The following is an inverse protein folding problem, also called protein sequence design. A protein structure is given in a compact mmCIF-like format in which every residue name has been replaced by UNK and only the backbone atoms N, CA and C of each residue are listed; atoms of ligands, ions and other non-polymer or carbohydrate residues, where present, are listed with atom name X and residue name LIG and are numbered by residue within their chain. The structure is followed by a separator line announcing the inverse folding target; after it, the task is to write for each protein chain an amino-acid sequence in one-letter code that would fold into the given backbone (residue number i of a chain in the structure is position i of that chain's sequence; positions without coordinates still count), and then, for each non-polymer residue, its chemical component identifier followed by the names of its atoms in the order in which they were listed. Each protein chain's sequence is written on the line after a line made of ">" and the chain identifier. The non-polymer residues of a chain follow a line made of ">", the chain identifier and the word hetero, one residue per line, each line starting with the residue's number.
data_IF_110080258063
#
_entry.id   IF_110080258063
#
_cell.length_a   1.000
_cell.length_b   1.000
_cell.length_c   1.000
_cell.angle_alpha   90.00
_cell.angle_beta   90.00
_cell.angle_gamma   90.00
#
_symmetry.space_group_name_H-M   'P 1'
#
loop_
_entity.id
_entity.type
_entity.pdbx_description
1 polymer ?
#
# COMPACT_ATOMS: atom_id res chain seq x y z
N UNK A 1 -10.78 7.16 -5.77
CA UNK A 1 -9.90 6.13 -6.18
C UNK A 1 -9.70 6.16 -7.56
N UNK A 2 -8.56 5.97 -7.89
CA UNK A 2 -8.70 5.28 -9.85
C UNK A 2 -8.76 4.16 -10.11
N UNK A 3 -9.14 4.41 -11.18
CA UNK A 3 -9.58 2.67 -11.52
C UNK A 3 -8.64 2.24 -13.00
N UNK A 4 -8.33 1.47 -12.98
CA UNK A 4 -7.21 0.87 -14.42
C UNK A 4 -8.20 -0.14 -14.82
N UNK A 5 -8.49 0.18 -16.02
CA UNK A 5 -8.77 -1.11 -17.31
C UNK A 5 -7.73 -2.11 -17.33
N UNK A 6 -7.90 -3.43 -17.18
CA UNK A 6 -7.31 -5.00 -17.74
C UNK A 6 -7.61 -5.02 -19.22
N UNK A 7 -6.95 -4.84 -20.05
CA UNK A 7 -7.58 -4.52 -21.40
C UNK A 7 -6.45 -5.70 -22.25
N UNK A 8 -7.01 -5.97 -22.93
CA UNK A 8 -6.00 -6.95 -24.34
C UNK A 8 -5.64 -6.38 -24.75
N UNK A 9 -4.50 -6.78 -26.00
CA UNK A 9 -4.18 -6.49 -27.26
C UNK A 9 -5.40 -5.79 -28.41
N UNK A 10 -6.05 -6.56 -28.49
CA UNK A 10 -7.55 -6.21 -29.02
C UNK A 10 -8.27 -5.22 -28.48
N UNK A 11 -7.56 -4.31 -27.22
CA UNK A 11 -8.84 -3.27 -26.86
C UNK A 11 -9.96 -3.86 -25.96
N UNK A 12 -9.64 -4.97 -26.26
CA UNK A 12 -11.51 -5.84 -24.95
C UNK A 12 -10.81 -5.69 -23.68
N UNK A 13 -11.57 -4.38 -22.70
CA UNK A 13 -11.43 -4.73 -21.67
C UNK A 13 -12.52 -6.27 -20.36
N UNK A 14 -10.99 -6.59 -20.12
CA UNK A 14 -11.37 -8.06 -19.38
C UNK A 14 -10.90 -8.00 -17.45
N UNK A 15 -10.98 -6.82 -17.38
CA UNK A 15 -11.42 -6.52 -16.03
C UNK A 15 -10.80 -5.10 -15.65
N UNK A 16 -10.73 -4.95 -14.26
CA UNK A 16 -10.55 -3.38 -13.67
C UNK A 16 -9.87 -3.66 -12.59
N UNK A 17 -9.07 -2.45 -12.24
CA UNK A 17 -8.68 -2.85 -10.58
C UNK A 17 -8.77 -1.11 -10.33
N UNK A 18 -8.87 -1.06 -9.04
CA UNK A 18 -9.13 -0.02 -7.90
C UNK A 18 -8.54 0.23 -7.09
N UNK A 19 -7.37 1.72 -7.04
CA UNK A 19 -6.16 2.12 -6.06
C UNK A 19 -6.68 3.29 -5.90
N UNK A 20 -6.18 3.55 -4.33
CA UNK A 20 -6.42 5.11 -3.58
C UNK A 20 -4.88 4.85 -3.09
N UNK A 21 -4.10 6.11 -3.75
CA UNK A 21 -3.13 6.18 -3.44
C UNK A 21 -3.17 7.93 -2.42
N UNK A 22 -2.23 7.90 -1.23
CA UNK A 22 -2.17 9.15 -0.35
C UNK A 22 -0.43 9.61 -0.59
N UNK A 23 -0.55 10.60 -1.19
CA UNK A 23 0.83 11.25 -0.84
C UNK A 23 0.98 12.09 0.73
N UNK A 24 2.18 11.59 1.45
CA UNK A 24 2.28 11.92 2.54
C UNK A 24 3.06 13.18 2.26
N UNK A 25 2.25 14.41 2.79
CA UNK A 25 2.00 15.81 3.01
C UNK A 25 2.81 16.13 4.09
N UNK A 26 3.77 17.12 4.74
CA UNK A 26 3.92 17.72 5.88
C UNK A 26 2.91 18.20 6.52
N UNK A 27 1.77 18.73 5.84
CA UNK A 27 1.06 19.55 6.12
C UNK A 27 -0.27 18.85 6.36
N UNK A 28 -0.47 17.44 6.19
CA UNK A 28 -1.72 16.43 7.21
C UNK A 28 -2.43 17.41 8.52
N UNK A 29 -1.53 17.32 9.04
CA UNK A 29 -2.09 18.24 10.72
C UNK A 29 -2.93 19.35 10.68
N UNK A 30 -2.74 20.11 9.17
CA UNK A 30 -3.76 21.19 9.06
C UNK A 30 -5.39 20.78 8.11
N UNK A 31 -5.46 19.65 7.75
CA UNK A 31 -6.27 19.24 7.84
C UNK A 31 -6.86 17.89 8.72
N UNK A 32 -6.42 18.12 9.61
CA UNK A 32 -6.78 17.18 10.93
C UNK A 32 -6.28 15.91 10.75
N UNK A 33 -5.26 15.80 9.79
CA UNK A 33 -4.36 14.59 9.97
C UNK A 33 -4.56 13.55 9.22
N UNK A 34 -3.86 12.33 9.19
CA UNK A 34 -4.00 11.24 7.93
C UNK A 34 -5.78 11.03 7.82
N UNK A 35 -6.39 9.96 9.14
CA UNK A 35 -7.10 9.76 9.22
C UNK A 35 -8.75 10.49 8.62
N UNK A 36 -8.66 12.09 8.65
CA UNK A 36 -9.34 12.88 8.12
C UNK A 36 -9.45 12.88 6.88
N UNK A 37 -7.88 13.41 6.74
CA UNK A 37 -7.52 13.43 4.56
C UNK A 37 -7.97 11.98 3.93
N UNK A 38 -8.03 10.61 4.49
CA UNK A 38 -8.37 8.98 3.86
C UNK A 38 -10.23 9.26 4.18
N UNK A 39 -10.84 9.68 4.95
CA UNK A 39 -12.42 9.75 5.12
C UNK A 39 -12.58 11.12 4.20
N UNK A 40 -12.20 11.92 4.04
CA UNK A 40 -12.96 13.50 3.19
C UNK A 40 -12.18 13.45 2.10
N UNK A 41 -11.64 13.05 1.49
CA UNK A 41 -11.08 12.73 0.48
C UNK A 41 -11.70 11.79 -1.07
N UNK A 42 -11.85 10.36 -0.73
CA UNK A 42 -12.77 9.51 -1.33
C UNK A 42 -14.23 9.17 -1.47
N UNK A 43 -14.51 9.34 -2.66
CA UNK A 43 -15.50 8.83 -2.67
C UNK A 43 -15.57 7.28 -3.83
N UNK A 44 -16.69 6.56 -3.37
CA UNK A 44 -16.57 5.49 -4.26
C UNK A 44 -15.65 4.14 -4.23
N UNK A 45 -14.48 4.45 -2.78
CA UNK A 45 -14.07 3.38 -2.12
C UNK A 45 -15.12 3.29 -0.23
N UNK A 46 -14.51 1.93 0.15
CA UNK A 46 -14.84 1.39 1.07
C UNK A 46 -14.74 1.97 2.36
N UNK A 47 -15.75 3.22 3.06
CA UNK A 47 -15.05 4.37 3.94
C UNK A 47 -14.56 3.27 4.96
N UNK A 48 -15.54 2.16 5.52
CA UNK A 48 -14.78 1.24 6.67
C UNK A 48 -13.17 0.38 6.04
N UNK A 49 -13.37 0.22 5.28
CA UNK A 49 -12.02 -0.36 4.57
C UNK A 49 -11.13 0.68 4.93
N UNK A 50 -11.15 2.29 4.40
CA UNK A 50 -10.41 2.98 4.16
C UNK A 50 -9.72 3.63 5.69
N UNK A 51 -11.01 3.24 6.72
CA UNK A 51 -10.65 3.87 8.02
C UNK A 51 -9.95 2.54 8.70
N UNK A 52 -9.85 1.20 8.63
CA UNK A 52 -9.31 0.22 9.06
C UNK A 52 -7.65 0.55 8.59
N UNK A 53 -7.58 0.49 7.06
CA UNK A 53 -6.34 1.15 6.62
C UNK A 53 -5.74 2.07 7.25
N UNK A 54 -6.62 3.48 7.50
CA UNK A 54 -5.89 4.36 7.96
C UNK A 54 -5.18 4.07 9.77
N UNK A 55 -6.02 3.15 10.40
CA UNK A 55 -5.44 3.00 11.72
C UNK A 55 -3.91 1.91 11.61
N UNK A 56 -3.73 1.87 10.30
CA UNK A 56 -2.01 1.16 10.72
C UNK A 56 -1.12 2.08 10.88
N UNK A 57 -1.28 3.82 10.22
CA UNK A 57 -0.63 4.34 10.41
C UNK A 57 -0.71 5.55 11.69
N UNK A 58 -0.22 6.35 11.96
CA UNK A 58 -0.42 7.69 12.68
C UNK A 58 -0.94 8.68 12.00
N UNK A 59 -1.61 9.72 12.84
CA UNK A 59 -1.98 11.24 12.25
C UNK A 59 -0.89 11.92 10.97
N UNK A 60 0.04 11.52 11.38
CA UNK A 60 1.34 12.37 10.43
C UNK A 60 1.65 10.77 9.22
N UNK A 61 1.31 10.27 9.32
CA UNK A 61 1.39 8.76 8.03
C UNK A 61 2.55 8.04 8.35
N UNK A 62 3.13 7.94 9.95
CA UNK A 62 4.31 7.36 10.32
C UNK A 62 3.51 5.92 10.44
N UNK A 63 4.15 4.57 9.98
CA UNK A 63 3.66 3.37 9.79
C UNK A 63 3.96 3.07 11.83
N UNK A 64 2.89 2.54 12.36
CA UNK A 64 2.72 2.65 13.73
C UNK A 64 3.75 1.77 14.13
N UNK A 65 4.33 1.97 15.62
CA UNK A 65 5.09 1.42 16.06
C UNK A 65 4.35 -0.26 16.33
N UNK A 66 3.21 -0.35 17.14
CA UNK A 66 2.65 -1.66 17.49
C UNK A 66 2.34 -2.61 16.17
N UNK A 67 1.44 -1.85 14.89
CA UNK A 67 1.76 -2.97 13.86
C UNK A 67 2.92 -2.88 13.29
N UNK A 68 4.40 -2.22 12.88
CA UNK A 68 5.15 -2.99 12.55
C UNK A 68 6.03 -3.72 13.46
N UNK A 69 6.00 -3.51 14.96
CA UNK A 69 6.56 -4.78 15.38
C UNK A 69 5.35 -5.88 15.83
N UNK A 70 4.16 -6.38 15.44
CA UNK A 70 3.49 -7.11 15.61
C UNK A 70 3.78 -8.43 14.98
N UNK A 71 3.33 -9.44 15.11
CA UNK A 71 3.94 -11.00 14.39
C UNK A 71 5.44 -11.21 14.18
N UNK A 72 5.51 -10.82 12.75
CA UNK A 72 7.07 -10.76 12.06
C UNK A 72 7.61 -10.12 12.10
N UNK A 73 7.05 -8.53 12.52
CA UNK A 73 7.44 -7.51 11.85
C UNK A 73 8.07 -7.21 10.75
N UNK A 74 7.48 -8.07 9.63
CA UNK A 74 7.65 -8.44 7.68
C UNK A 74 7.84 -7.04 7.85
N UNK A 75 7.43 -6.06 7.89
CA UNK A 75 7.29 -4.54 7.21
C UNK A 75 7.93 -3.29 8.69
N UNK A 76 8.42 -2.52 8.12
CA UNK A 76 9.19 -1.85 9.36
C UNK A 76 9.15 -0.16 8.87
N UNK A 77 10.02 0.53 9.48
CA UNK A 77 9.91 2.03 9.07
C UNK A 77 10.36 2.51 7.51
N UNK A 78 10.35 1.13 7.15
CA UNK A 78 10.47 1.72 5.07
C UNK A 78 9.24 1.78 4.74
N UNK A 79 7.78 1.58 4.95
CA UNK A 79 7.19 2.15 4.77
C UNK A 79 6.72 3.58 5.02
N UNK A 80 6.76 3.51 6.52
CA UNK A 80 7.45 5.34 6.81
C UNK A 80 7.75 5.99 5.94
N UNK A 81 9.29 5.65 5.73
CA UNK A 81 9.73 6.27 4.19
C UNK A 81 9.13 6.87 3.47
N UNK A 82 8.30 5.95 2.65
CA UNK A 82 7.90 6.02 1.27
C UNK A 82 6.81 7.46 1.01
N UNK A 83 6.70 8.33 0.54
CA UNK A 83 5.96 9.17 0.22
C UNK A 83 4.46 8.53 -0.36
N UNK A 84 4.34 7.74 -0.64
CA UNK A 84 2.43 7.45 -0.96
C UNK A 84 2.69 6.21 -0.24
N UNK A 85 1.35 5.82 0.30
CA UNK A 85 0.37 5.12 1.17
C UNK A 85 -0.65 4.75 -0.49
N UNK A 86 -0.07 3.43 -0.68
CA UNK A 86 -1.07 2.81 -1.72
C UNK A 86 -2.03 1.73 -1.32
N UNK A 87 -3.42 1.35 -1.38
CA UNK A 87 -4.25 0.49 -1.20
C UNK A 87 -4.92 0.37 -2.58
N UNK A 88 -4.85 -1.17 -2.69
CA UNK A 88 -5.67 -2.24 -3.71
C UNK A 88 -7.00 -2.13 -3.26
N UNK A 89 -8.33 -1.46 -3.44
CA UNK A 89 -9.31 -1.57 -2.81
C UNK A 89 -10.05 -2.14 -3.85
N UNK A 90 -9.95 -2.96 -4.95
CA UNK A 90 -10.66 -3.87 -5.69
C UNK A 90 -9.99 -3.88 -6.77
N UNK A 91 -10.06 -5.60 -7.17
CA UNK A 91 -9.56 -6.41 -8.75
C UNK A 91 -10.92 -6.90 -9.00
N UNK A 92 -11.40 -6.65 -10.28
CA UNK A 92 -12.18 -7.58 -11.03
C UNK A 92 -11.75 -8.04 -12.06
N UNK A 93 -11.60 -9.45 -12.07
CA UNK A 93 -11.30 -10.04 -13.52
C UNK A 93 -12.61 -10.80 -14.10
N UNK A 94 -13.01 -11.11 -15.42
CA UNK A 94 -13.69 -11.12 -16.02
C UNK A 94 -14.04 -12.74 -15.72
N UNK A 95 -15.16 -13.57 -15.46
CA UNK A 95 -15.49 -15.06 -15.31
C UNK A 95 -13.88 -15.76 -16.31
N UNK A 96 -14.58 -15.91 -17.51
CA UNK A 96 -13.80 -16.47 -18.47
C UNK A 96 -12.60 -16.05 -18.32
N UNK A 97 -12.09 -14.97 -17.57
CA UNK A 97 -10.53 -14.83 -18.12
C UNK A 97 -9.47 -15.05 -16.28
N UNK A 98 -10.50 -15.54 -15.77
CA UNK A 98 -10.07 -16.03 -14.28
C UNK A 98 -9.55 -16.90 -14.38
N UNK A 99 -8.31 -17.38 -13.22
CA UNK A 99 -7.55 -18.63 -13.48
C UNK A 99 -6.16 -18.28 -14.53
N UNK A 100 -6.43 -18.00 -15.46
CA UNK A 100 -5.31 -17.31 -16.50
C UNK A 100 -3.94 -16.91 -15.99
N UNK A 101 -3.97 -15.96 -14.84
CA UNK A 101 -2.88 -15.69 -14.03
C UNK A 101 -3.17 -13.99 -14.53
N UNK A 102 -4.39 -13.88 -15.12
CA UNK A 102 -4.44 -12.12 -15.56
C UNK A 102 -4.85 -11.02 -14.40
N UNK A 103 -4.95 -11.15 -13.07
CA UNK A 103 -4.81 -11.01 -11.66
C UNK A 103 -3.62 -10.79 -11.06
N UNK A 104 -2.62 -11.78 -11.31
CA UNK A 104 -1.36 -11.95 -10.99
C UNK A 104 -0.89 -11.02 -11.62
N UNK A 105 -0.63 -11.07 -12.97
CA UNK A 105 -0.14 -10.15 -13.92
C UNK A 105 -0.51 -8.31 -13.93
N UNK A 106 -1.88 -8.23 -13.63
CA UNK A 106 -2.15 -6.76 -13.66
C UNK A 106 -1.64 -6.11 -12.45
N UNK A 107 -1.71 -7.10 -11.12
CA UNK A 107 -1.01 -6.20 -10.12
C UNK A 107 0.19 -6.45 -9.64
N UNK A 108 0.75 -7.17 -10.67
CA UNK A 108 2.82 -6.52 -11.08
C UNK A 108 3.06 -5.77 -12.07
N UNK A 109 1.91 -5.29 -12.78
CA UNK A 109 2.36 -4.03 -13.27
C UNK A 109 1.67 -2.52 -12.68
N UNK A 110 1.23 -2.92 -10.97
CA UNK A 110 0.97 -1.59 -10.89
C UNK A 110 2.31 -1.05 -10.12
N UNK A 111 3.45 -2.03 -10.06
CA UNK A 111 4.68 -1.77 -9.65
C UNK A 111 5.66 -0.74 -10.23
N UNK A 112 4.89 -0.64 -12.21
CA UNK A 112 5.82 -0.22 -12.85
C UNK A 112 4.95 1.11 -13.65
N UNK A 113 4.06 1.39 -12.79
CA UNK A 113 3.40 2.72 -12.44
C UNK A 113 4.17 4.17 -11.97
N UNK A 114 4.10 5.02 -12.76
CA UNK A 114 5.04 6.37 -12.08
C UNK A 114 3.78 7.09 -11.51
N UNK A 115 4.29 8.12 -10.27
CA UNK A 115 3.88 9.26 -9.26
C UNK A 115 3.16 9.35 -9.89
N UNK A 116 2.75 10.18 -11.32
CA UNK A 116 1.62 10.56 -12.21
C UNK A 116 0.87 9.57 -12.46
N UNK A 117 0.89 8.31 -12.37
CA UNK A 117 -0.04 7.77 -12.56
C UNK A 117 -1.34 7.19 -11.57
N UNK A 118 -0.89 7.97 -10.32
CA UNK A 118 -1.47 7.88 -9.20
C UNK A 118 -2.19 9.05 -8.55
N UNK A 119 -1.59 10.19 -8.94
CA UNK A 119 -1.85 11.47 -7.98
C UNK A 119 -3.13 11.87 -8.94
N UNK A 120 -4.35 12.18 -7.85
CA UNK A 120 -5.09 13.02 -8.61
C UNK A 120 -4.40 14.64 -8.77
N UNK A 121 -4.45 14.90 -9.80
CA UNK A 121 -4.53 16.47 -10.16
C UNK A 121 -5.72 16.83 -9.87
N UNK A 122 -6.03 17.09 -8.95
CA UNK A 122 -7.23 18.15 -8.41
C UNK A 122 -7.38 19.03 -9.40
N UNK A 123 -7.91 18.65 -10.26
CA UNK A 123 -8.31 19.86 -11.25
C UNK A 123 -8.84 20.67 -10.82
N UNK A 124 -9.70 21.18 -9.52
CA UNK A 124 -10.07 22.00 -8.82
C UNK A 124 -8.78 23.26 -8.14
N UNK A 125 -7.83 22.15 -7.79
CA UNK A 125 -6.51 22.93 -6.76
C UNK A 125 -5.52 23.55 -8.30
N UNK A 126 -4.96 23.04 -9.26
CA UNK A 126 -4.78 23.79 -10.34
C UNK A 126 -5.71 24.84 -10.91
N UNK A 127 -6.91 24.53 -10.98
CA UNK A 127 -7.94 25.82 -11.33
C UNK A 127 -7.60 26.87 -10.40
N UNK A 128 -8.04 27.05 -9.27
CA UNK A 128 -7.87 27.60 -7.94
C UNK A 128 -6.14 28.36 -7.86
N UNK A 129 -5.31 27.46 -8.23
CA UNK A 129 -3.79 28.03 -7.92
C UNK A 129 -3.89 28.83 -9.84
N UNK A 130 -4.26 28.64 -10.54
CA UNK A 130 -3.93 29.32 -11.75
C UNK A 130 -4.58 30.42 -11.83
N UNK A 131 -6.01 30.62 -11.11
CA UNK A 131 -6.88 31.88 -10.72
C UNK A 131 -6.15 32.94 -9.75
N UNK A 132 -5.39 32.24 -7.90
CA UNK A 132 -4.62 33.20 -7.75
C UNK A 132 -3.59 33.37 -8.57
N UNK A 133 -2.81 33.09 -8.99
CA UNK A 133 -1.36 33.40 -9.84
C UNK A 133 -1.99 34.47 -10.60
N UNK A 134 -3.10 34.46 -11.57
CA UNK A 134 -3.58 35.65 -12.53
C UNK A 134 -4.14 36.56 -11.53
N UNK A 135 -4.66 36.66 -10.39
CA UNK A 135 -5.33 37.38 -9.22
C UNK A 135 -3.49 38.37 -9.24
N UNK A 136 -2.71 37.46 -8.71
CA UNK A 136 -1.51 38.18 -8.55
C UNK A 136 -1.04 38.73 -9.60
N UNK A 137 -1.08 38.11 -10.43
CA UNK A 137 -0.35 39.12 -11.73
C UNK A 137 -1.07 40.24 -11.79
N UNK A 138 -2.80 40.24 -12.05
CA UNK A 138 -3.44 41.60 -12.41
C UNK A 138 -2.92 42.62 -11.06
N UNK A 139 -2.46 42.54 -9.66
CA UNK A 139 -2.40 42.75 -8.80
C UNK A 139 -0.49 43.66 -8.80
N UNK A 140 0.08 42.62 -9.85
CA UNK A 140 1.65 43.52 -9.54
C UNK A 140 1.27 44.64 -10.30
N UNK A 141 2.54 45.65 -9.19
CA UNK A 141 2.67 47.03 -9.85
C UNK A 141 3.72 47.43 -11.23
N UNK A 142 2.82 48.01 -12.23
CA UNK A 142 3.07 47.96 -13.42
C UNK A 142 4.68 48.75 -13.90
N UNK A 143 5.18 48.85 -12.81
CA UNK A 143 6.53 49.77 -12.80
C UNK A 143 7.82 48.84 -12.85
N UNK A 144 7.98 47.75 -13.04
CA UNK A 144 9.33 46.85 -12.98
C UNK A 144 9.57 45.34 -13.83
N UNK A 145 9.61 46.22 -15.03
CA UNK A 145 9.35 46.00 -16.65
C UNK A 145 11.03 45.75 -16.25
N UNK A 146 11.33 45.09 -15.94
CA UNK A 146 12.72 44.40 -15.89
C UNK A 146 13.38 42.64 -15.57
N UNK A 147 12.37 42.29 -14.54
CA UNK A 147 12.45 40.75 -14.71
C UNK A 147 12.32 39.68 -15.01
N UNK A 148 11.56 40.17 -16.04
CA UNK A 148 10.43 39.06 -16.68
C UNK A 148 11.14 38.04 -17.41
N UNK A 149 12.58 38.33 -17.67
CA UNK A 149 13.88 37.29 -18.36
C UNK A 149 13.55 35.91 -18.10
N UNK A 150 13.72 35.77 -16.49
CA UNK A 150 14.21 34.55 -15.95
C UNK A 150 13.49 33.51 -15.58
N UNK A 151 12.08 34.00 -16.40
CA UNK A 151 10.85 32.70 -15.51
C UNK A 151 10.05 32.75 -16.96
N UNK A 152 10.92 32.81 -18.32
CA UNK A 152 9.92 32.18 -19.53
C UNK A 152 9.41 30.42 -18.98
N UNK A 153 7.97 30.50 -20.03
CA UNK A 153 7.02 29.42 -20.17
C UNK A 153 7.72 28.03 -20.03
N UNK A 154 8.77 27.74 -20.40
CA UNK A 154 9.64 26.42 -20.06
C UNK A 154 10.61 25.76 -19.00
N UNK A 155 10.44 26.92 -18.14
CA UNK A 155 11.22 26.96 -16.28
C UNK A 155 10.24 26.09 -15.77
N UNK A 156 8.98 26.26 -15.67
CA UNK A 156 8.34 24.99 -14.97
C UNK A 156 8.05 23.81 -16.16
N UNK A 157 8.36 23.60 -16.79
CA UNK A 157 8.30 22.64 -17.66
C UNK A 157 9.33 21.42 -17.12
N UNK A 158 10.78 22.34 -17.10
CA UNK A 158 12.21 21.71 -17.06
C UNK A 158 12.14 21.17 -15.75
N UNK A 159 11.06 21.95 -14.53
CA UNK A 159 10.85 21.88 -13.37
C UNK A 159 10.26 20.09 -13.03
N UNK A 160 9.70 19.88 -14.04
CA UNK A 160 8.83 18.78 -14.21
C UNK A 160 9.30 17.34 -14.74
N UNK A 161 9.80 17.91 -16.05
CA UNK A 161 10.23 16.99 -16.89
C UNK A 161 11.40 15.88 -16.02
N UNK A 162 12.15 16.62 -15.17
CA UNK A 162 13.42 15.95 -14.42
C UNK A 162 13.37 14.90 -12.74
N UNK A 163 12.00 15.29 -12.37
CA UNK A 163 11.96 14.54 -11.21
C UNK A 163 11.96 13.04 -11.97
N UNK A 164 12.61 12.29 -11.06
CA UNK A 164 13.21 10.72 -11.16
C UNK A 164 11.61 9.87 -10.88
N UNK A 165 10.95 9.33 -11.40
CA UNK A 165 10.20 8.17 -11.70
C UNK A 165 10.17 7.95 -10.60
N UNK A 166 9.16 7.97 -9.30
CA UNK A 166 8.84 7.46 -7.76
C UNK A 166 7.98 6.54 -8.14
N UNK A 167 8.60 5.23 -8.21
CA UNK A 167 7.63 3.81 -8.40
C UNK A 167 7.32 3.47 -6.96
N UNK A 168 5.71 2.98 -7.05
CA UNK A 168 5.22 2.36 -5.97
C UNK A 168 6.09 1.45 -5.23
N UNK A 169 6.62 1.40 -3.89
CA UNK A 169 6.83 0.49 -3.42
C UNK A 169 6.84 -0.06 -2.47
N UNK A 170 5.46 0.12 -1.70
CA UNK A 170 4.56 -1.02 -0.70
C UNK A 170 2.87 -0.46 -1.34
N UNK A 171 2.24 -2.12 -1.36
CA UNK A 171 1.06 -1.87 -1.97
C UNK A 171 0.28 -2.55 -1.32
N UNK A 172 -0.83 -1.88 -0.74
CA UNK A 172 -1.33 -2.40 0.82
C UNK A 172 -2.75 -3.15 -0.34
N UNK A 173 -3.65 -4.28 0.49
CA UNK A 173 -4.51 -4.71 0.05
C UNK A 173 -5.27 -5.13 1.42
N UNK A 174 -6.64 -5.01 1.83
CA UNK A 174 -7.80 -5.66 2.41
C UNK A 174 -8.26 -6.99 2.10
N UNK A 175 -7.82 -8.18 2.32
CA UNK A 175 -8.46 -9.65 1.36
C UNK A 175 -9.90 -9.48 1.17
N UNK A 176 -10.89 -8.70 2.15
CA UNK A 176 -12.49 -8.26 1.36
C UNK A 176 -12.51 -8.00 0.33
N UNK A 177 -11.92 -7.67 -0.35
CA UNK A 177 -11.55 -6.68 -1.76
C UNK A 177 -12.05 -7.64 -2.76
N UNK A 178 -11.99 -9.24 -2.29
CA UNK A 178 -12.18 -9.93 -3.49
C UNK A 178 -13.54 -10.91 -2.90
N UNK A 179 -14.18 -10.80 -2.17
CA UNK A 179 -15.15 -11.50 -1.45
C UNK A 179 -16.78 -11.53 -1.68
N UNK A 180 -17.11 -10.29 -2.59
CA UNK A 180 -17.72 -10.23 -3.90
C UNK A 180 -17.77 -11.20 -4.72
N UNK A 181 -17.13 -11.26 -5.84
CA UNK A 181 -16.87 -12.22 -6.60
C UNK A 181 -16.83 -13.42 -6.68
N UNK A 182 -17.16 -14.29 -5.74
CA UNK A 182 -16.93 -15.66 -5.42
C UNK A 182 -18.23 -16.07 -5.38
N UNK A 183 -18.99 -17.32 -6.27
CA UNK A 183 -20.14 -17.82 -6.03
C UNK A 183 -20.36 -18.18 -5.53
N UNK A 184 -21.75 -18.24 -4.64
CA UNK A 184 -22.16 -18.96 -3.57
C UNK A 184 -23.15 -19.94 -4.28
N UNK A 185 -22.65 -21.15 -4.23
CA UNK A 185 -23.37 -22.44 -4.21
C UNK A 185 -23.03 -23.34 -2.61
N UNK A 186 -24.93 -23.58 -2.18
CA UNK A 186 -24.98 -23.93 -1.02
C UNK A 186 -26.07 -24.96 -1.51
N UNK A 187 -24.76 -26.27 -1.77
CA UNK A 187 -25.63 -27.67 -1.34
C UNK A 187 -25.32 -28.41 -0.07
N UNK A 188 -26.40 -28.63 1.06
CA UNK A 188 -26.07 -29.70 1.72
C UNK A 188 -27.00 -28.86 2.89
N UNK A 189 -27.06 -29.61 4.06
CA UNK A 189 -28.43 -30.19 4.90
C UNK A 189 -27.29 -30.09 6.34
N UNK A 190 -26.70 -28.72 6.23
CA UNK A 190 -26.47 -28.29 7.97
C UNK A 190 -27.04 -26.66 8.00
N UNK A 191 -27.28 -26.91 9.48
CA UNK A 191 -27.60 -25.38 9.82
C UNK A 191 -27.40 -24.05 8.76
N UNK A 192 -28.17 -23.12 7.98
CA UNK A 192 -27.74 -22.25 7.43
C UNK A 192 -26.99 -21.18 7.85
N UNK A 193 -26.74 -21.03 9.20
CA UNK A 193 -25.60 -20.00 9.85
C UNK A 193 -24.68 -20.93 9.57
N UNK A 194 -23.79 -22.37 9.52
CA UNK A 194 -22.75 -22.90 9.90
C UNK A 194 -22.55 -23.05 8.58
N UNK A 195 -23.41 -23.12 7.46
CA UNK A 195 -23.05 -23.40 5.85
C UNK A 195 -22.55 -21.92 5.54
N UNK A 196 -22.88 -21.08 5.79
CA UNK A 196 -22.85 -19.33 6.01
C UNK A 196 -20.75 -19.21 6.22
N UNK A 197 -21.23 -19.79 7.28
CA UNK A 197 -19.74 -19.46 8.26
C UNK A 197 -17.95 -20.67 7.58
N UNK A 198 -18.78 -21.50 6.72
CA UNK A 198 -17.29 -22.27 6.45
C UNK A 198 -17.56 -21.73 4.85
N UNK A 199 -18.77 -21.29 4.08
CA UNK A 199 -18.50 -20.28 3.07
C UNK A 199 -17.48 -19.56 3.08
N UNK A 200 -17.98 -18.73 3.44
CA UNK A 200 -16.96 -17.46 4.42
C UNK A 200 -15.29 -17.38 4.71
N UNK A 201 -15.25 -18.51 5.12
CA UNK A 201 -13.96 -18.89 5.74
C UNK A 201 -13.38 -19.60 4.42
N UNK A 202 -13.72 -20.21 3.73
CA UNK A 202 -13.79 -20.50 2.56
C UNK A 202 -12.80 -19.96 1.63
N UNK A 203 -13.71 -18.99 1.40
CA UNK A 203 -14.05 -17.68 0.38
C UNK A 203 -12.64 -16.70 0.56
N UNK A 204 -12.28 -16.36 2.30
CA UNK A 204 -11.30 -15.89 2.41
C UNK A 204 -9.88 -16.30 2.54
N UNK A 205 -10.08 -18.29 2.66
CA UNK A 205 -8.97 -18.46 2.70
C UNK A 205 -8.58 -18.86 1.39
N UNK A 206 -9.31 -19.02 0.25
CA UNK A 206 -8.86 -18.71 -1.39
C UNK A 206 -8.43 -16.94 -1.83
N UNK A 207 -9.18 -16.12 -0.95
CA UNK A 207 -8.37 -14.92 -1.39
C UNK A 207 -7.00 -14.65 -1.05
N UNK A 208 -7.15 -15.20 0.25
CA UNK A 208 -5.71 -15.37 1.11
C UNK A 208 -4.35 -15.84 0.28
N UNK A 209 -4.89 -17.22 0.02
CA UNK A 209 -3.58 -17.80 -0.86
C UNK A 209 -3.43 -17.61 -1.96
N UNK A 210 -4.77 -16.53 -2.85
CA UNK A 210 -4.68 -15.72 -3.94
C UNK A 210 -3.42 -15.16 -3.92
N UNK A 211 -3.55 -14.15 -2.56
CA UNK A 211 -2.74 -12.61 -2.31
C UNK A 211 -0.98 -13.23 -1.99
N UNK A 212 -1.10 -14.67 -1.18
CA UNK A 212 0.06 -14.77 -1.24
C UNK A 212 1.21 -15.26 -1.96
N UNK A 213 0.10 -15.75 -2.52
CA UNK A 213 1.00 -16.58 -4.03
C UNK A 213 1.59 -15.29 -5.00
N UNK A 214 0.89 -14.21 -5.02
CA UNK A 214 1.55 -13.00 -5.44
C UNK A 214 2.60 -12.77 -4.68
N UNK A 215 2.71 -12.69 -3.34
CA UNK A 215 3.81 -12.17 -2.75
C UNK A 215 3.37 -11.25 -1.55
N UNK A 216 2.25 -11.16 -1.37
CA UNK A 216 1.54 -10.44 -0.51
C UNK A 216 1.70 -11.50 0.83
N UNK A 217 2.30 -10.36 2.01
CA UNK A 217 2.28 -10.82 3.46
C UNK A 217 1.91 -9.85 4.42
N UNK A 218 1.00 -10.62 5.04
CA UNK A 218 0.40 -9.46 6.62
C UNK A 218 1.33 -8.71 6.76
N UNK A 219 0.42 -7.51 7.48
CA UNK A 219 0.77 -6.33 8.33
C UNK A 219 0.68 -6.53 9.56
N UNK A 220 1.96 -7.07 10.18
CA UNK A 220 1.86 -7.02 11.93
C UNK A 220 0.26 -8.21 11.95
N UNK A 221 -0.19 -7.52 13.24
CA UNK A 221 -1.49 -8.49 13.25
C UNK A 221 -2.45 -8.02 12.85
N UNK A 222 -2.36 -7.55 11.43
CA UNK A 222 -3.66 -6.86 11.05
C UNK A 222 -4.22 -7.50 10.61
N UNK A 223 -5.54 -7.52 9.59
CA UNK A 223 -6.48 -8.01 8.67
C UNK A 223 -5.54 -7.52 7.14
N UNK A 224 -4.82 -6.67 6.81
CA UNK A 224 -4.11 -6.12 6.11
C UNK A 224 -3.10 -7.00 5.21
N UNK A 225 -2.86 -6.84 4.22
CA UNK A 225 -1.48 -7.37 3.56
C UNK A 225 -1.00 -6.37 2.89
N UNK A 226 0.43 -6.59 2.47
CA UNK A 226 1.44 -5.83 1.84
C UNK A 226 2.08 -6.54 0.99
N UNK A 227 2.81 -6.03 -0.23
CA UNK A 227 3.50 -6.68 -1.63
C UNK A 227 4.59 -5.62 -1.22
N UNK A 228 5.83 -5.46 -1.64
CA UNK A 228 6.68 -4.81 -2.17
C UNK A 228 7.41 -5.02 -3.37
N UNK A 229 7.84 -3.55 -4.28
CA UNK A 229 8.86 -4.04 -5.28
C UNK A 229 9.88 -4.71 -5.30
N UNK A 230 10.20 -4.31 -4.29
CA UNK A 230 11.97 -5.27 -3.74
C UNK A 230 11.78 -6.86 -3.65
N UNK A 231 12.61 -7.73 -4.73
CA UNK A 231 12.64 -8.97 -4.74
C UNK A 231 13.39 -9.21 -3.33
N UNK A 232 14.37 -8.73 -2.54
CA UNK A 232 14.97 -9.03 -1.61
C UNK A 232 14.38 -9.10 -0.41
N UNK A 233 13.32 -8.08 -0.52
CA UNK A 233 12.79 -7.91 1.07
C UNK A 233 12.01 -9.16 2.10
N UNK A 234 12.66 -9.05 3.24
CA UNK A 234 12.41 -9.83 4.05
C UNK A 234 11.13 -10.93 4.13
N UNK A 235 9.71 -10.37 3.14
CA UNK A 235 8.48 -10.72 3.13
C UNK A 235 8.45 -11.72 2.29
N UNK A 236 9.35 -11.97 1.12
CA UNK A 236 9.62 -12.62 0.09
C UNK A 236 10.04 -13.91 0.78
N UNK A 237 10.76 -14.29 1.70
CA UNK A 237 11.67 -15.53 2.47
C UNK A 237 10.39 -16.27 3.11
N UNK A 238 9.31 -15.52 3.23
CA UNK A 238 7.88 -15.96 3.84
C UNK A 238 7.50 -17.04 3.21
N UNK A 239 6.89 -18.53 3.39
CA UNK A 239 6.55 -19.60 2.38
C UNK A 239 4.96 -18.58 2.38
N UNK A 240 4.62 -19.48 0.61
CA UNK A 240 3.25 -19.00 0.43
C UNK A 240 2.36 -19.63 0.93
N UNK A 241 2.88 -20.63 1.39
CA UNK A 241 1.68 -21.13 2.16
C UNK A 241 1.40 -21.07 3.29
N UNK A 242 1.79 -20.19 3.98
CA UNK A 242 2.48 -19.54 5.89
C UNK A 242 2.29 -18.03 5.54
N UNK A 243 1.49 -17.82 6.95
CA UNK A 243 0.97 -16.40 6.95
C UNK A 243 1.72 -15.98 8.33
N UNK A 244 2.12 -14.67 8.61
CA UNK A 244 3.42 -14.42 9.62
C UNK A 244 2.32 -14.05 10.81
N UNK A 245 1.14 -14.66 11.09
CA UNK A 245 0.00 -14.77 12.19
C UNK A 245 1.04 -16.54 12.68
N UNK A 246 1.01 -17.18 11.45
CA UNK A 246 1.17 -18.85 11.57
C UNK A 246 2.73 -19.04 12.76
N UNK A 247 3.50 -17.79 13.30
CA UNK A 247 4.84 -18.26 13.61
C UNK A 247 4.69 -17.21 14.54
N UNK A 248 3.62 -17.30 15.51
CA UNK A 248 3.44 -17.24 16.91
C UNK A 248 4.36 -18.11 17.72
N UNK A 249 4.67 -19.10 16.98
CA UNK A 249 5.71 -20.26 17.61
C UNK A 249 7.16 -19.32 17.89
N UNK A 250 7.23 -19.53 19.16
CA UNK A 250 8.95 -19.13 19.08
C UNK A 250 10.09 -19.28 18.41
N UNK A 251 9.74 -20.70 18.60
CA UNK A 251 10.73 -21.60 17.82
C UNK A 251 10.38 -21.69 16.23
N UNK A 252 9.65 -21.45 15.93
CA UNK A 252 9.18 -21.59 14.04
C UNK A 252 9.73 -19.79 13.60
N UNK A 253 9.56 -18.98 14.79
CA UNK A 253 10.10 -17.41 14.66
C UNK A 253 11.70 -17.48 14.17
N UNK A 254 12.32 -18.34 15.27
CA UNK A 254 13.67 -18.25 15.82
C UNK A 254 14.02 -19.17 14.39
N UNK A 255 13.90 -20.24 13.69
CA UNK A 255 14.41 -21.22 13.00
C UNK A 255 14.04 -20.40 11.39
N UNK A 256 12.98 -19.72 11.58
CA UNK A 256 12.47 -18.56 10.26
C UNK A 256 13.74 -17.43 10.46
N UNK A 257 13.84 -16.68 11.07
CA UNK A 257 15.15 -15.57 10.95
C UNK A 257 16.36 -16.40 11.19
N UNK A 258 16.76 -17.14 11.79
CA UNK A 258 18.19 -17.87 11.22
C UNK A 258 18.80 -18.39 9.67
N UNK A 259 17.52 -18.82 9.59
CA UNK A 259 17.10 -19.21 7.78
C UNK A 259 17.10 -17.64 6.58
N UNK A 260 16.34 -16.59 6.91
CA UNK A 260 16.86 -15.38 6.75
C UNK A 260 17.76 -14.45 6.82
N UNK A 261 18.41 -14.89 7.78
CA UNK A 261 19.83 -14.03 7.73
C UNK A 261 20.65 -14.93 7.32
N UNK A 262 20.77 -16.33 7.23
CA UNK A 262 21.91 -17.20 6.22
C UNK A 262 21.45 -16.92 4.73
N UNK A 263 20.25 -16.55 4.54
CA UNK A 263 20.11 -16.44 2.83
C UNK A 263 20.40 -14.50 2.79
N UNK A 264 20.74 -13.41 3.70
CA UNK A 264 21.28 -11.94 3.70
C UNK A 264 22.34 -12.35 3.33
N UNK A 265 23.13 -13.29 4.21
CA UNK A 265 24.52 -12.87 4.53
C UNK A 265 25.54 -13.39 3.46
N UNK A 266 24.89 -13.90 2.19
CA UNK A 266 25.45 -14.25 0.90
C UNK A 266 25.28 -13.01 -0.02
N UNK A 267 24.76 -11.85 0.35
CA UNK A 267 25.04 -10.46 0.09
C UNK A 267 25.85 -9.67 0.89
N UNK A 268 26.68 -9.18 0.50
CA UNK A 268 28.03 -8.40 1.80
C UNK A 268 26.77 -7.19 2.18
N UNK A 269 26.35 -7.56 3.82
CA UNK A 269 25.62 -6.32 4.62
C UNK A 269 26.64 -5.45 5.51
N UNK A 270 26.42 -4.53 4.90
CA UNK A 270 27.02 -3.44 6.49
C UNK A 270 26.69 -3.82 7.75
N UNK A 271 27.66 -3.74 8.63
CA UNK A 271 27.74 -4.32 9.42
C UNK A 271 26.77 -3.56 10.72
N UNK A 272 25.42 -4.43 10.80
CA UNK A 272 24.66 -3.70 11.87
C UNK A 272 23.84 -4.61 13.16
N UNK A 273 24.46 -3.75 14.42
CA UNK A 273 24.33 -4.77 15.22
C UNK A 273 22.78 -4.91 15.40
N UNK A 274 22.44 -5.63 15.73
CA UNK A 274 20.89 -6.29 15.97
C UNK A 274 20.44 -6.51 17.42
N UNK A 275 21.55 -6.91 18.04
CA UNK A 275 21.55 -7.07 19.76
C UNK A 275 21.00 -5.47 20.40
N UNK A 276 21.44 -4.72 19.74
CA UNK A 276 21.12 -3.34 20.34
C UNK A 276 19.43 -2.74 19.91
N UNK A 277 18.88 -3.68 18.58
CA UNK A 277 17.91 -3.03 18.11
C UNK A 277 16.66 -3.86 18.75
N UNK A 278 16.99 -5.05 19.65
CA UNK A 278 15.64 -5.74 20.54
C UNK A 278 15.90 -5.94 21.49
N UNK A 279 17.14 -5.78 22.15
CA UNK A 279 17.71 -5.76 23.61
C UNK A 279 16.36 -5.77 24.46
N UNK A 280 15.65 -6.83 25.45
CA UNK A 280 14.63 -6.74 25.88
C UNK A 280 15.15 -5.85 26.96
N UNK A 281 14.40 -5.21 27.43
CA UNK A 281 14.28 -3.92 28.45
C UNK A 281 13.96 -3.81 29.92
N UNK A 282 14.48 -5.60 30.05
CA UNK A 282 14.64 -6.47 31.76
C UNK A 282 15.49 -5.62 32.65
N UNK A 283 15.14 -4.46 32.76
CA UNK A 283 15.49 -3.84 34.15
C UNK A 283 15.56 -4.67 35.05
N UNK A 284 17.06 -4.83 35.62
CA UNK A 284 17.77 -5.74 36.38
C UNK A 284 17.30 -5.25 37.79
N UNK A 285 16.27 -5.37 38.56
CA UNK A 285 15.70 -4.93 40.11
C UNK A 285 16.97 -5.79 40.61
N UNK A 286 18.10 -4.48 40.98
CA UNK A 286 18.38 -5.24 41.99
C UNK A 286 17.68 -4.67 43.27
N UNK A 287 17.97 -6.14 43.97
CA UNK A 287 17.58 -6.67 45.54
C UNK A 287 18.84 -5.45 46.08
N UNK A 288 18.62 -4.37 47.07
CA UNK A 288 19.42 -4.45 48.08
C UNK A 288 18.72 -4.75 49.41
#
# INVERSE_FOLDING_TARGET
>A
GRVFEIVKPDGEVIGTMRLVAFEKQEHWEDEGGLHDVMRSRYEGADKAELEAFSQLFTNKGYFRRDVSSGGLGTFGREVTNEPYLVLLDTVRVKPEFRGKGVGTWAVQKLFELGEEDFLFYDEAKEKKKEEEEKERKAKAPKGVAGLDSYYGPGFLESLFKNRPRRNIKFLFVHPRSLESQLSQNPDSTHSLADLRKAAEKASKERVLRFFHKIGFRRVGETSFLCMTSDPNHFSRLIPIDRDARDMDDPEVKRNFMAAALRSMSNVQLPNVDYDALWGDGRASKKRK
#
